data_IF_455957656501
#
_entry.id   IF_455957656501
#
_cell.length_a   1.000
_cell.length_b   1.000
_cell.length_c   1.000
_cell.angle_alpha   90.00
_cell.angle_beta   90.00
_cell.angle_gamma   90.00
#
_symmetry.space_group_name_H-M   'P 1'
#
loop_
_entity.id
_entity.type
_entity.pdbx_description
1 polymer ?
#
# COMPACT_ATOMS: atom_id res chain seq x y z
N UNK A 1 -18.00 33.02 -2.57
CA UNK A 1 -18.05 32.24 -1.29
C UNK A 1 -18.80 31.39 -1.47
N UNK A 2 -18.86 30.15 -2.18
CA UNK A 2 -19.79 29.12 -1.73
C UNK A 2 -19.58 27.80 -1.51
N UNK A 3 -20.04 27.44 -0.65
CA UNK A 3 -20.66 26.32 0.09
C UNK A 3 -19.44 25.69 0.84
N UNK A 4 -18.37 25.36 1.74
CA UNK A 4 -18.23 24.62 3.11
C UNK A 4 -19.26 23.35 2.35
N UNK A 5 -18.87 22.42 2.18
CA UNK A 5 -19.72 20.66 2.01
C UNK A 5 -19.30 20.12 2.55
N UNK A 6 -19.26 19.70 4.22
CA UNK A 6 -18.98 18.31 4.36
C UNK A 6 -17.97 18.72 5.75
N UNK A 7 -18.39 19.55 6.81
CA UNK A 7 -17.98 19.49 8.28
C UNK A 7 -18.41 17.73 9.11
N UNK A 8 -17.73 17.00 9.64
CA UNK A 8 -18.23 16.55 10.83
C UNK A 8 -17.96 17.48 11.75
N UNK A 9 -19.20 17.27 12.93
CA UNK A 9 -19.60 18.01 14.12
C UNK A 9 -17.93 18.16 14.88
N UNK A 10 -17.50 17.45 15.00
CA UNK A 10 -15.97 17.01 15.87
C UNK A 10 -14.71 17.65 15.08
N UNK A 11 -14.56 18.42 14.15
CA UNK A 11 -13.41 19.07 13.65
C UNK A 11 -12.60 20.09 14.41
N UNK A 12 -11.80 20.64 14.88
CA UNK A 12 -11.28 21.29 15.74
C UNK A 12 -10.73 21.97 14.64
N UNK A 13 -9.88 21.44 13.72
CA UNK A 13 -8.93 22.10 12.13
C UNK A 13 -9.82 21.17 11.22
N UNK A 14 -9.90 21.52 10.04
CA UNK A 14 -10.22 21.41 8.54
C UNK A 14 -9.02 21.59 7.45
N UNK A 15 -8.98 20.99 6.33
CA UNK A 15 -7.91 21.41 5.45
C UNK A 15 -9.28 21.98 4.18
N UNK A 16 -9.24 22.53 3.20
CA UNK A 16 -10.51 22.67 2.48
C UNK A 16 -9.70 23.71 1.28
N UNK A 17 -10.11 23.62 0.37
CA UNK A 17 -9.90 23.90 -1.10
C UNK A 17 -10.48 25.65 -1.29
N UNK A 18 -9.70 26.47 -1.76
CA UNK A 18 -10.13 27.87 -2.09
C UNK A 18 -9.46 28.07 -3.67
N UNK A 19 -11.24 28.49 -4.49
CA UNK A 19 -10.72 28.66 -6.04
C UNK A 19 -10.41 30.51 -5.82
N UNK A 20 -9.97 30.60 -7.40
CA UNK A 20 -9.74 31.75 -7.96
C UNK A 20 -11.46 32.22 -7.83
N UNK A 21 -11.58 33.39 -8.72
CA UNK A 21 -12.87 34.01 -9.30
C UNK A 21 -13.13 32.96 -10.73
N UNK A 22 -12.80 32.27 -11.05
CA UNK A 22 -12.97 31.31 -11.91
C UNK A 22 -13.48 29.88 -11.71
N UNK A 23 -13.24 30.08 -10.31
CA UNK A 23 -13.63 28.53 -9.05
C UNK A 23 -12.85 27.87 -9.90
N UNK A 24 -11.61 27.67 -10.13
CA UNK A 24 -10.53 27.18 -10.49
C UNK A 24 -9.57 27.37 -8.78
N UNK A 25 -9.41 25.61 -8.25
CA UNK A 25 -8.46 25.25 -7.18
C UNK A 25 -7.31 26.26 -7.02
N UNK A 26 -6.88 26.77 -6.18
CA UNK A 26 -5.85 27.84 -6.71
C UNK A 26 -4.78 27.62 -4.79
N UNK A 27 -5.47 27.22 -3.90
CA UNK A 27 -4.96 26.83 -2.37
C UNK A 27 -5.75 25.73 -1.96
N UNK A 28 -4.82 25.19 -1.02
CA UNK A 28 -5.10 24.28 -0.13
C UNK A 28 -5.31 25.65 1.26
N UNK A 29 -6.07 25.59 2.25
CA UNK A 29 -6.57 26.08 3.54
C UNK A 29 -6.47 25.36 4.90
N UNK A 30 -5.97 25.49 5.37
CA UNK A 30 -6.38 25.18 7.21
C UNK A 30 -6.76 26.11 8.44
N UNK A 31 -7.99 25.46 8.60
CA UNK A 31 -8.34 26.67 9.65
C UNK A 31 -8.47 25.74 10.65
N UNK A 32 -8.57 26.55 11.96
CA UNK A 32 -8.90 26.11 13.02
C UNK A 32 -10.47 26.48 13.69
N UNK A 33 -11.20 25.25 13.22
CA UNK A 33 -12.17 25.88 14.26
C UNK A 33 -12.66 25.92 15.47
N UNK A 34 -12.31 26.81 16.24
CA UNK A 34 -13.00 26.58 17.73
C UNK A 34 -14.56 26.73 17.91
N UNK A 35 -14.65 25.13 18.36
CA UNK A 35 -15.63 24.28 18.82
C UNK A 35 -15.77 24.91 20.37
N UNK A 36 -14.83 24.98 21.22
CA UNK A 36 -14.79 25.30 22.61
C UNK A 36 -13.73 26.65 22.70
N UNK A 37 -14.55 27.59 23.16
CA UNK A 37 -13.66 28.79 23.54
C UNK A 37 -12.39 28.40 24.26
N UNK A 38 -12.36 27.40 25.96
CA UNK A 38 -11.10 27.08 26.09
C UNK A 38 -10.00 26.71 25.27
N UNK A 39 -10.38 26.23 24.70
CA UNK A 39 -9.35 25.01 23.99
C UNK A 39 -8.83 26.29 22.86
N UNK A 40 -9.45 27.63 22.51
CA UNK A 40 -8.98 28.15 21.26
C UNK A 40 -7.17 28.73 21.33
N UNK A 41 -6.93 29.22 22.27
CA UNK A 41 -5.79 29.18 22.64
C UNK A 41 -4.56 28.33 22.33
N UNK A 42 -4.73 26.96 22.85
CA UNK A 42 -4.41 25.69 22.43
C UNK A 42 -4.30 25.56 20.81
N UNK A 43 -5.20 25.73 20.62
CA UNK A 43 -5.22 25.13 18.80
C UNK A 43 -4.88 26.49 18.02
N UNK A 44 -5.01 28.15 18.64
CA UNK A 44 -4.15 28.61 17.87
C UNK A 44 -2.18 28.63 17.93
N UNK A 45 -1.84 28.02 18.94
CA UNK A 45 -0.64 27.90 19.37
C UNK A 45 -0.20 26.53 18.23
N UNK A 46 -0.91 25.73 18.21
CA UNK A 46 -0.62 24.32 17.11
C UNK A 46 -1.04 24.78 15.74
N UNK A 47 -1.60 25.73 15.37
CA UNK A 47 -1.69 26.37 14.54
C UNK A 47 -0.44 26.92 13.92
N UNK A 48 0.07 28.15 14.68
CA UNK A 48 1.26 28.83 14.77
C UNK A 48 2.60 28.00 14.52
N UNK A 49 2.38 27.25 15.03
CA UNK A 49 3.86 26.15 15.72
C UNK A 49 3.83 25.22 14.13
N UNK A 50 2.60 24.72 13.45
CA UNK A 50 2.53 23.80 12.70
C UNK A 50 3.02 25.07 11.26
N UNK A 51 2.79 26.33 11.16
CA UNK A 51 2.85 27.22 10.40
C UNK A 51 4.53 27.43 10.11
N UNK A 52 5.29 27.51 11.14
CA UNK A 52 6.55 27.60 11.57
C UNK A 52 7.55 26.83 11.34
N UNK A 53 6.84 25.50 11.41
CA UNK A 53 7.64 24.26 10.76
C UNK A 53 7.53 24.05 9.15
N UNK A 54 6.30 24.12 8.77
CA UNK A 54 6.20 23.99 7.55
C UNK A 54 6.80 24.90 6.62
N UNK A 55 7.08 25.95 7.32
CA UNK A 55 8.08 27.05 6.08
C UNK A 55 9.56 26.57 6.17
N UNK A 56 9.87 25.92 7.09
CA UNK A 56 11.15 24.60 7.41
C UNK A 56 11.51 23.90 6.30
N UNK A 57 10.31 23.44 5.92
CA UNK A 57 10.23 21.91 5.06
C UNK A 57 10.62 22.39 3.36
N UNK A 58 11.23 21.67 2.80
CA UNK A 58 11.27 21.22 1.58
C UNK A 58 9.85 20.59 0.62
N UNK A 59 9.64 20.90 -0.44
CA UNK A 59 8.28 21.00 -0.82
C UNK A 59 7.93 19.59 -1.81
N UNK A 60 9.29 18.46 -2.10
CA UNK A 60 9.79 17.29 -2.40
C UNK A 60 8.28 16.41 -2.24
N UNK A 61 8.13 15.94 -1.37
CA UNK A 61 6.95 15.15 -1.15
C UNK A 61 6.26 15.37 -0.16
N UNK A 62 6.07 16.99 0.20
CA UNK A 62 5.62 17.70 1.37
C UNK A 62 4.91 18.61 0.72
N UNK A 63 3.60 19.21 1.37
CA UNK A 63 2.88 20.21 0.89
C UNK A 63 3.62 21.19 1.44
N UNK A 64 3.77 22.08 0.39
CA UNK A 64 4.32 23.49 0.47
C UNK A 64 3.51 24.41 1.18
N UNK A 65 3.90 25.17 2.25
CA UNK A 65 3.24 26.57 3.39
C UNK A 65 3.72 27.74 2.35
N UNK A 66 2.51 28.29 2.04
CA UNK A 66 3.13 29.56 1.44
C UNK A 66 3.12 30.15 2.55
N UNK A 67 1.76 30.44 3.21
CA UNK A 67 2.09 31.62 4.28
C UNK A 67 0.86 31.72 5.61
N UNK A 68 0.70 32.50 5.91
CA UNK A 68 -0.44 32.75 7.14
C UNK A 68 -1.24 34.14 6.89
N UNK A 69 -2.77 33.75 6.88
CA UNK A 69 -3.67 34.58 6.38
C UNK A 69 -4.68 34.99 7.36
N UNK A 70 -5.46 36.25 7.55
CA UNK A 70 -6.62 36.49 7.95
C UNK A 70 -7.73 36.65 7.27
N UNK A 71 -8.58 34.93 6.78
CA UNK A 71 -9.96 35.60 6.27
C UNK A 71 -10.79 35.77 6.38
N UNK A 72 -11.87 36.54 6.24
CA UNK A 72 -13.37 36.90 6.81
C UNK A 72 -13.91 35.40 6.61
N UNK A 73 -14.41 35.48 8.48
CA UNK A 73 -15.27 34.11 8.54
C UNK A 73 -14.48 32.75 8.93
N UNK A 74 -13.28 32.98 9.03
CA UNK A 74 -12.27 31.53 8.72
C UNK A 74 -11.68 32.15 10.07
N UNK A 75 -11.05 33.21 9.96
CA UNK A 75 -10.09 33.62 11.03
C UNK A 75 -8.43 33.08 10.81
N UNK A 76 -7.67 33.14 11.64
CA UNK A 76 -6.33 33.02 11.18
C UNK A 76 -6.14 31.82 10.28
N UNK A 77 -5.36 31.59 9.17
CA UNK A 77 -5.55 30.50 8.33
C UNK A 77 -4.19 30.17 7.84
N UNK A 78 -3.32 28.63 7.82
CA UNK A 78 -1.88 28.51 6.73
C UNK A 78 -2.88 28.16 5.52
N UNK A 79 -2.02 29.11 4.29
CA UNK A 79 -2.10 28.91 3.31
C UNK A 79 -1.00 27.91 2.63
N UNK A 80 -1.45 27.09 1.55
CA UNK A 80 -0.60 25.86 1.04
C UNK A 80 -0.79 25.88 -0.17
N UNK A 81 0.28 25.20 -0.76
CA UNK A 81 -0.06 25.15 -2.22
C UNK A 81 -1.07 23.95 -2.85
N UNK A 82 -2.02 24.34 -3.48
CA UNK A 82 -3.10 23.31 -4.15
C UNK A 82 -2.37 22.07 -4.68
N UNK A 83 -3.27 21.10 -3.82
CA UNK A 83 -2.38 19.78 -4.39
C UNK A 83 -3.74 18.83 -4.77
N UNK A 84 -3.07 18.73 -6.74
CA UNK A 84 -4.16 18.12 -7.22
C UNK A 84 -4.13 16.78 -7.47
N UNK A 85 -4.82 16.04 -6.25
CA UNK A 85 -5.24 14.68 -5.85
C UNK A 85 -6.10 13.95 -5.22
N UNK A 86 -5.61 13.01 -4.83
CA UNK A 86 -6.59 12.27 -3.87
C UNK A 86 -6.12 12.35 -2.31
N UNK A 87 -6.63 11.94 -1.45
CA UNK A 87 -6.02 11.58 -0.21
C UNK A 87 -6.02 10.02 -0.26
N UNK A 88 -4.46 9.45 0.38
CA UNK A 88 -4.28 7.97 -0.02
C UNK A 88 -5.59 7.33 0.98
N UNK A 89 -6.09 7.91 2.14
CA UNK A 89 -7.39 6.87 2.46
C UNK A 89 -9.01 6.77 1.38
N UNK A 90 -8.97 7.17 0.86
CA UNK A 90 -9.96 8.18 -0.81
C UNK A 90 -9.52 6.84 -1.48
N UNK A 91 -8.28 6.58 -1.83
CA UNK A 91 -7.44 5.57 -3.02
C UNK A 91 -7.84 4.30 -2.32
N UNK A 92 -7.70 3.94 -1.19
CA UNK A 92 -7.58 2.69 -0.62
C UNK A 92 -9.48 2.28 -0.54
N UNK A 93 -10.13 3.29 -0.24
CA UNK A 93 -11.83 3.10 -0.11
C UNK A 93 -12.18 2.46 -1.40
N UNK A 94 -12.08 3.71 -2.69
CA UNK A 94 -12.39 3.41 -3.78
C UNK A 94 -11.94 2.47 -4.83
N UNK A 95 -10.73 1.25 -3.96
CA UNK A 95 -10.52 0.54 -4.15
C UNK A 95 -9.19 0.61 -5.96
N UNK A 96 -8.95 1.77 -5.72
CA UNK A 96 -8.06 2.42 -6.85
C UNK A 96 -6.53 2.89 -6.78
N UNK A 97 -6.14 2.19 -5.47
CA UNK A 97 -4.57 1.58 -4.98
C UNK A 97 -4.53 0.24 -6.03
N UNK A 98 -3.14 0.21 -6.35
CA UNK A 98 -2.50 -0.94 -7.28
C UNK A 98 -1.05 -1.49 -6.11
N UNK A 99 -0.73 -2.25 -6.57
CA UNK A 99 0.48 -2.66 -5.56
C UNK A 99 1.73 -1.77 -5.97
N UNK A 100 1.76 -1.65 -7.42
CA UNK A 100 2.90 -0.67 -8.00
C UNK A 100 3.10 0.97 -7.09
N UNK A 101 1.80 0.81 -7.18
CA UNK A 101 1.02 2.57 -6.67
C UNK A 101 1.74 2.68 -5.12
N UNK A 102 1.05 1.50 -4.45
CA UNK A 102 1.64 1.56 -2.78
C UNK A 102 2.61 1.86 -2.56
N UNK A 103 3.61 0.79 -3.40
CA UNK A 103 5.35 0.81 -3.73
C UNK A 103 5.50 2.06 -3.52
N UNK A 104 5.62 3.12 -4.59
CA UNK A 104 6.03 3.90 -5.13
C UNK A 104 5.87 4.85 -3.63
N UNK A 105 4.50 4.71 -3.51
CA UNK A 105 3.94 5.96 -2.22
C UNK A 105 4.83 5.58 -0.91
N UNK A 106 5.23 4.14 -0.51
CA UNK A 106 5.94 3.87 0.26
C UNK A 106 7.38 4.57 0.27
N UNK A 107 8.35 4.61 -0.81
CA UNK A 107 9.59 4.71 -0.98
C UNK A 107 9.60 6.83 -1.08
N UNK A 108 8.30 7.01 -1.51
CA UNK A 108 8.22 8.53 -1.12
C UNK A 108 7.99 8.82 0.12
N UNK A 109 7.14 8.34 1.13
CA UNK A 109 7.16 8.84 2.42
C UNK A 109 8.61 8.12 2.64
N UNK A 110 9.20 7.79 2.70
CA UNK A 110 10.56 7.08 3.48
C UNK A 110 11.90 8.36 2.95
N UNK A 111 11.22 8.83 2.09
CA UNK A 111 12.26 9.97 1.44
C UNK A 111 11.71 11.73 2.50
N UNK A 112 10.40 11.36 2.54
CA UNK A 112 9.79 12.21 3.04
C UNK A 112 9.85 12.34 4.59
N UNK A 113 10.06 11.32 5.43
CA UNK A 113 10.00 10.99 6.64
C UNK A 113 11.79 11.18 7.15
N UNK A 114 12.50 10.63 6.60
CA UNK A 114 13.58 10.48 6.54
C UNK A 114 14.34 11.97 6.29
N UNK A 115 13.83 12.67 5.51
CA UNK A 115 14.26 14.45 5.50
C UNK A 115 13.88 15.22 6.87
N UNK A 116 12.12 14.62 7.55
CA UNK A 116 12.08 15.76 8.26
C UNK A 116 12.77 15.10 9.47
N UNK A 117 13.13 14.13 9.71
CA UNK A 117 13.60 13.40 10.99
C UNK A 117 14.90 14.13 10.35
N UNK A 118 15.73 14.39 9.97
CA UNK A 118 16.92 14.39 10.10
C UNK A 118 17.26 16.25 10.13
N UNK A 119 16.10 16.78 10.13
CA UNK A 119 15.81 18.17 10.69
C UNK A 119 15.32 18.19 12.23
N UNK A 120 15.08 16.84 12.78
CA UNK A 120 14.69 16.89 13.84
C UNK A 120 13.31 16.96 13.99
N UNK A 121 12.75 16.82 13.69
CA UNK A 121 11.46 17.36 13.03
C UNK A 121 10.07 15.67 12.96
N UNK A 122 9.31 15.25 14.13
CA UNK A 122 8.80 14.47 14.24
C UNK A 122 7.12 15.04 13.76
N UNK A 123 6.56 13.78 12.32
CA UNK A 123 5.39 14.16 12.05
C UNK A 123 4.05 14.04 13.06
N UNK A 124 4.21 12.76 13.43
CA UNK A 124 3.08 12.42 14.88
C UNK A 124 1.94 11.99 14.52
N UNK A 125 1.34 12.32 13.39
CA UNK A 125 0.07 12.20 13.00
C UNK A 125 0.00 11.23 11.45
N UNK A 126 1.16 10.72 11.20
CA UNK A 126 0.91 9.96 9.72
C UNK A 126 -0.06 9.44 10.02
N UNK A 127 -1.49 9.21 8.61
CA UNK A 127 -2.47 8.53 8.68
C UNK A 127 -2.98 8.99 6.60
N UNK A 128 -3.87 7.60 6.56
CA UNK A 128 -3.98 7.42 4.88
C UNK A 128 -4.57 9.14 4.62
N UNK A 129 -5.45 10.16 5.49
CA UNK A 129 -5.80 10.83 4.92
C UNK A 129 -5.06 12.27 5.04
N UNK A 130 -3.93 12.16 6.01
CA UNK A 130 -2.55 13.49 5.76
C UNK A 130 -1.70 13.03 4.76
N UNK A 131 -2.31 11.90 3.78
CA UNK A 131 -1.32 11.51 2.50
C UNK A 131 -1.96 11.94 1.20
N UNK A 132 -1.92 12.95 0.35
CA UNK A 132 -2.14 13.07 -1.24
C UNK A 132 -1.51 12.80 -1.80
N UNK A 133 -2.23 11.82 -3.14
CA UNK A 133 -0.85 11.46 -4.16
C UNK A 133 -1.65 12.38 -5.28
N UNK A 134 -0.86 12.97 -5.98
CA UNK A 134 -1.44 13.67 -7.66
C UNK A 134 -1.71 13.22 -8.17
N UNK A 135 -2.70 13.58 -8.96
CA UNK A 135 -3.03 12.90 -10.40
C UNK A 135 -2.54 12.99 -11.19
N UNK A 136 -1.70 13.48 -11.85
CA UNK A 136 -0.54 13.44 -12.57
C UNK A 136 0.28 12.74 -12.55
N UNK A 137 1.07 12.79 -11.66
CA UNK A 137 2.70 12.19 -11.38
C UNK A 137 2.28 10.89 -10.32
N UNK A 138 1.34 10.64 -9.60
CA UNK A 138 0.95 10.13 -8.59
C UNK A 138 2.07 10.46 -7.31
N UNK A 139 2.52 11.57 -7.33
CA UNK A 139 3.45 11.50 -6.29
C UNK A 139 2.88 12.26 -4.85
N UNK A 140 3.46 11.46 -4.00
CA UNK A 140 3.35 12.03 -2.42
C UNK A 140 3.31 13.29 -2.13
N UNK A 141 2.33 13.80 -1.51
CA UNK A 141 1.95 15.13 -0.63
C UNK A 141 1.82 14.84 0.81
N UNK A 142 2.66 15.45 2.03
CA UNK A 142 2.15 15.59 3.23
C UNK A 142 1.74 16.43 3.48
N UNK A 143 0.64 16.86 4.46
CA UNK A 143 -0.08 17.48 5.03
C UNK A 143 -0.07 17.30 6.20
N UNK A 144 -0.47 18.56 6.86
CA UNK A 144 -0.53 18.32 8.35
C UNK A 144 -0.03 18.40 9.15
N UNK A 145 0.83 19.37 9.68
CA UNK A 145 2.04 19.01 10.88
C UNK A 145 1.68 19.51 11.77
N UNK A 146 0.03 19.65 12.47
CA UNK A 146 -0.16 20.16 13.62
C UNK A 146 0.16 19.38 15.11
N UNK A 147 0.62 18.56 14.93
CA UNK A 147 0.96 18.12 15.99
C UNK A 147 2.15 17.41 16.20
N UNK A 148 3.47 17.87 15.05
CA UNK A 148 4.98 17.91 15.02
C UNK A 148 5.35 18.64 16.38
N UNK A 149 6.48 18.05 16.64
CA UNK A 149 6.73 18.45 18.40
C UNK A 149 5.79 19.67 19.34
N UNK A 150 4.32 19.41 19.76
CA UNK A 150 3.50 19.88 20.49
C UNK A 150 2.99 19.16 21.54
N UNK A 151 3.25 19.71 22.74
CA UNK A 151 3.14 18.88 24.14
C UNK A 151 1.72 18.80 24.58
N UNK A 152 0.86 19.97 23.57
CA UNK A 152 -0.51 19.62 23.34
C UNK A 152 -1.05 18.25 22.77
N UNK A 153 -0.19 17.57 22.55
CA UNK A 153 -0.70 16.35 21.44
C UNK A 153 -1.47 15.37 22.33
N UNK A 154 -2.02 15.01 23.35
CA UNK A 154 -2.94 14.29 24.33
C UNK A 154 -4.32 14.86 24.39
N UNK A 155 -4.40 16.54 24.12
CA UNK A 155 -5.74 17.55 24.04
C UNK A 155 -6.55 17.49 22.56
N UNK A 156 -4.94 17.58 22.11
CA UNK A 156 -5.80 17.79 20.42
C UNK A 156 -6.20 16.92 19.23
N UNK A 157 -5.89 15.37 19.72
CA UNK A 157 -6.50 14.34 18.88
C UNK A 157 -7.86 14.04 19.15
N UNK A 158 -8.26 13.63 17.80
CA UNK A 158 -9.32 13.39 17.85
C UNK A 158 -9.87 12.14 17.68
N UNK A 159 -11.53 11.93 18.30
CA UNK A 159 -11.19 10.34 18.65
C UNK A 159 -11.63 9.36 17.78
N UNK A 160 -11.83 8.23 17.77
CA UNK A 160 -12.28 6.66 17.10
C UNK A 160 -11.31 6.37 16.55
N UNK A 161 -10.96 7.78 14.84
CA UNK A 161 -9.92 6.61 13.64
C UNK A 161 -8.64 7.35 14.02
N UNK A 162 -8.25 8.25 14.05
CA UNK A 162 -6.65 8.27 14.18
C UNK A 162 -5.87 7.85 15.25
N UNK A 163 -6.64 6.89 16.16
CA UNK A 163 -5.86 5.98 17.48
C UNK A 163 -5.52 4.87 16.63
N UNK A 164 -5.93 4.48 16.04
CA UNK A 164 -5.33 3.13 15.06
C UNK A 164 -3.50 3.40 14.98
N UNK A 165 -3.74 4.57 14.31
CA UNK A 165 -1.66 5.03 13.63
C UNK A 165 -1.08 5.84 14.71
N UNK A 166 -1.79 5.77 15.88
CA UNK A 166 -1.17 6.23 17.43
C UNK A 166 0.26 5.65 17.71
N UNK A 167 1.51 6.05 17.99
CA UNK A 167 2.18 4.89 18.64
C UNK A 167 1.89 4.60 20.16
N UNK A 168 1.80 3.29 20.79
CA UNK A 168 1.29 3.42 22.24
C UNK A 168 2.19 4.45 23.07
N UNK A 169 3.76 4.51 22.74
CA UNK A 169 4.43 5.52 23.59
C UNK A 169 3.74 6.92 23.65
N UNK A 170 2.85 7.36 22.46
CA UNK A 170 2.78 8.27 22.59
C UNK A 170 1.15 8.97 22.72
N UNK A 171 0.37 8.08 23.59
CA UNK A 171 -0.68 7.77 24.64
C UNK A 171 -0.22 8.39 26.35
N UNK A 172 0.93 7.97 26.44
CA UNK A 172 1.57 7.88 28.10
C UNK A 172 1.86 9.72 27.71
N UNK A 173 1.21 10.38 28.86
CA UNK A 173 1.65 11.82 29.60
C UNK A 173 3.16 11.92 30.10
N UNK A 174 4.10 12.63 28.99
CA UNK A 174 5.11 12.44 29.67
C UNK A 174 6.07 11.76 28.84
N UNK A 175 6.15 11.13 28.13
CA UNK A 175 6.52 10.68 27.09
C UNK A 175 7.62 11.25 26.33
N UNK A 176 8.94 11.07 26.20
CA UNK A 176 9.83 11.54 25.21
C UNK A 176 9.15 11.61 23.84
N UNK A 177 9.41 12.80 22.66
CA UNK A 177 8.84 12.61 21.46
C UNK A 177 10.63 11.77 20.75
N UNK A 178 10.29 10.50 20.22
CA UNK A 178 10.90 9.97 19.31
C UNK A 178 10.73 9.64 17.78
N UNK A 179 11.03 9.77 16.95
CA UNK A 179 10.86 9.32 15.46
C UNK A 179 10.71 8.03 14.99
N UNK A 180 10.36 6.75 16.37
CA UNK A 180 10.40 5.67 16.14
C UNK A 180 8.57 5.56 15.79
N UNK A 181 8.41 6.78 16.54
CA UNK A 181 6.65 6.65 16.62
C UNK A 181 6.67 7.19 15.05
N UNK A 182 6.60 7.90 14.65
CA UNK A 182 6.63 7.74 12.96
C UNK A 182 6.87 6.78 12.17
N UNK A 183 7.34 5.96 12.26
CA UNK A 183 7.75 4.36 11.67
C UNK A 183 6.62 3.51 12.63
N UNK A 184 6.24 3.83 13.61
CA UNK A 184 4.78 2.65 13.63
C UNK A 184 4.29 3.27 12.95
N UNK A 185 3.42 4.68 13.34
CA UNK A 185 2.71 5.39 12.31
C UNK A 185 2.57 4.80 10.73
N UNK A 186 3.63 4.99 10.21
CA UNK A 186 4.08 4.73 9.00
C UNK A 186 3.60 2.85 8.88
N UNK A 187 3.86 1.97 9.45
CA UNK A 187 3.71 1.32 9.87
C UNK A 187 2.32 0.54 9.61
N UNK A 188 1.24 1.37 10.42
CA UNK A 188 0.07 0.99 10.05
C UNK A 188 -0.38 1.34 8.59
N UNK A 189 0.07 2.64 8.06
CA UNK A 189 -0.47 3.01 6.95
C UNK A 189 0.29 2.34 6.18
N UNK A 190 1.22 1.80 6.17
CA UNK A 190 2.18 0.14 4.98
C UNK A 190 0.66 -1.26 5.57
N UNK A 191 -0.06 -1.08 6.45
CA UNK A 191 -1.13 -2.31 6.87
C UNK A 191 -1.53 -1.93 5.96
N UNK A 192 -2.78 -1.06 5.67
CA UNK A 192 -3.28 -0.40 5.26
C UNK A 192 -4.00 -1.15 3.93
N UNK A 193 -2.14 -0.31 3.20
CA UNK A 193 -1.98 -0.26 2.23
C UNK A 193 -1.85 -1.83 1.35
N UNK A 194 -1.21 -2.77 2.12
CA UNK A 194 -0.74 -4.11 2.16
C UNK A 194 -2.39 -4.72 2.22
N UNK A 195 -3.12 -4.54 3.10
CA UNK A 195 -4.47 -5.28 2.64
C UNK A 195 -5.07 -4.56 1.60
N UNK A 196 -5.30 -3.03 0.89
CA UNK A 196 -6.14 -3.15 -0.02
C UNK A 196 -5.26 -3.89 -0.92
N UNK A 197 -4.24 -4.01 -1.29
CA UNK A 197 -3.46 -4.52 -2.69
C UNK A 197 -2.83 -5.97 -2.72
N UNK A 198 -3.21 -6.07 -1.57
CA UNK A 198 -2.52 -7.64 -1.69
C UNK A 198 -1.27 -7.87 -1.45
N UNK A 199 -0.13 -6.60 -1.54
CA UNK A 199 1.60 -6.70 -1.25
C UNK A 199 1.67 -7.57 -0.28
N UNK A 200 2.48 -8.91 -0.93
CA UNK A 200 3.08 -9.22 0.13
C UNK A 200 4.51 -8.57 0.91
N UNK A 201 5.14 -8.26 -0.37
CA UNK A 201 6.02 -7.48 0.35
C UNK A 201 6.14 -6.07 1.39
N UNK A 202 5.19 -5.99 1.62
CA UNK A 202 4.59 -4.66 2.35
C UNK A 202 3.74 -5.06 4.19
N UNK A 203 3.23 -6.57 3.99
CA UNK A 203 3.01 -7.06 5.39
C UNK A 203 4.39 -7.45 5.71
N UNK A 204 4.97 -7.71 6.06
CA UNK A 204 6.47 -7.85 6.06
C UNK A 204 7.57 -6.45 6.63
N UNK A 205 7.06 -5.39 6.27
CA UNK A 205 7.57 -4.07 6.41
C UNK A 205 6.33 -3.77 7.26
N UNK A 206 5.40 -3.47 7.28
CA UNK A 206 4.17 -3.08 7.73
C UNK A 206 4.34 -3.44 9.63
N UNK A 207 4.32 -5.02 9.72
CA UNK A 207 4.44 -5.77 10.67
C UNK A 207 5.71 -5.30 11.57
N UNK A 208 6.83 -5.39 11.18
CA UNK A 208 8.04 -4.88 11.59
C UNK A 208 8.19 -3.54 12.31
N UNK A 209 7.53 -2.22 11.56
CA UNK A 209 7.33 -1.06 11.80
C UNK A 209 6.19 -0.73 12.62
N UNK A 210 4.89 -1.49 12.35
CA UNK A 210 3.92 -1.39 13.84
C UNK A 210 3.85 -1.97 15.11
N UNK A 211 5.25 -2.85 15.53
CA UNK A 211 5.47 -3.40 16.67
C UNK A 211 5.35 -2.35 17.61
N UNK A 212 4.68 -2.83 18.33
CA UNK A 212 4.10 -2.09 19.97
C UNK A 212 5.34 -1.48 20.51
N UNK A 213 5.92 -2.42 21.07
CA UNK A 213 7.89 -2.43 21.88
C UNK A 213 8.49 -1.71 20.70
N UNK A 214 8.39 -0.24 21.32
CA UNK A 214 9.62 0.85 20.13
C UNK A 214 10.97 0.06 20.10
N UNK A 215 11.58 -0.38 21.25
CA UNK A 215 13.29 -0.84 21.09
C UNK A 215 13.32 -2.26 20.08
N UNK A 216 11.72 -3.03 19.47
CA UNK A 216 12.14 -3.92 18.41
C UNK A 216 11.38 -3.49 16.93
N UNK A 217 11.05 -2.11 16.70
CA UNK A 217 10.86 -1.04 15.68
C UNK A 217 12.17 -1.20 14.89
N UNK A 218 12.45 -0.77 13.88
CA UNK A 218 13.53 0.09 13.05
C UNK A 218 13.79 0.91 13.65
N UNK A 219 15.23 0.71 14.10
CA UNK A 219 15.73 2.28 14.60
C UNK A 219 15.26 3.78 14.01
N UNK A 220 15.41 3.28 12.72
CA UNK A 220 15.56 5.01 11.28
C UNK A 220 14.99 4.30 10.11
N UNK A 221 14.73 5.54 9.38
CA UNK A 221 14.13 5.18 7.89
C UNK A 221 15.22 4.08 7.06
N UNK A 222 16.21 4.17 7.07
CA UNK A 222 17.42 3.44 6.70
C UNK A 222 17.29 1.75 6.93
N UNK A 223 17.11 1.57 8.53
CA UNK A 223 16.71 0.29 8.42
C UNK A 223 15.29 -0.14 7.86
N UNK A 224 13.96 0.47 7.79
CA UNK A 224 12.88 0.37 7.15
C UNK A 224 13.31 0.19 5.47
N UNK A 225 13.57 1.17 4.67
CA UNK A 225 14.16 1.39 3.70
C UNK A 225 14.80 -0.08 3.47
N UNK A 226 16.19 -0.79 4.43
CA UNK A 226 16.65 -1.96 4.22
C UNK A 226 15.52 -3.04 3.93
N UNK A 227 14.74 -3.48 5.19
CA UNK A 227 13.42 -4.01 5.00
C UNK A 227 12.77 -4.33 3.37
N UNK A 228 12.20 -2.90 3.12
CA UNK A 228 11.39 -2.70 1.95
C UNK A 228 12.02 -3.58 0.84
N UNK A 229 13.32 -3.18 0.68
CA UNK A 229 14.51 -3.89 -0.34
C UNK A 229 15.05 -5.08 0.15
N UNK A 230 15.11 -5.93 1.25
CA UNK A 230 15.21 -7.45 1.20
C UNK A 230 13.99 -7.98 0.90
N UNK A 231 12.66 -7.55 1.12
CA UNK A 231 11.66 -8.31 0.35
C UNK A 231 11.25 -8.38 -0.93
N UNK A 232 12.03 -6.94 -1.68
CA UNK A 232 12.41 -7.27 -2.94
C UNK A 232 12.89 -8.02 -4.26
N UNK A 233 14.22 -8.53 -3.17
CA UNK A 233 15.43 -9.06 -3.92
C UNK A 233 15.33 -10.42 -3.87
N UNK A 234 14.47 -11.42 -3.45
CA UNK A 234 14.65 -13.23 -2.91
C UNK A 234 13.78 -13.77 -4.26
N UNK A 235 12.60 -13.07 -4.40
CA UNK A 235 12.03 -13.77 -5.94
C UNK A 235 12.89 -12.98 -7.46
N UNK A 236 13.77 -12.05 -7.69
CA UNK A 236 14.10 -11.86 -8.61
C UNK A 236 15.69 -12.86 -8.91
N UNK A 237 16.31 -12.83 -7.97
CA UNK A 237 17.70 -13.50 -7.63
C UNK A 237 17.08 -15.16 -7.94
N UNK A 238 15.83 -15.57 -7.18
CA UNK A 238 15.54 -17.17 -7.67
C UNK A 238 14.79 -17.49 -8.97
N UNK A 239 14.50 -16.35 -9.79
CA UNK A 239 14.13 -16.42 -11.07
C UNK A 239 15.09 -16.04 -12.34
N UNK A 240 16.15 -15.59 -11.82
CA UNK A 240 17.43 -15.79 -12.60
C UNK A 240 18.15 -16.83 -12.39
N UNK A 241 18.14 -17.58 -11.36
CA UNK A 241 18.93 -18.93 -10.80
C UNK A 241 18.31 -19.91 -11.53
N UNK A 242 16.77 -20.25 -11.40
CA UNK A 242 15.57 -20.78 -11.94
C UNK A 242 16.21 -20.52 -13.63
N UNK A 243 15.98 -19.85 -14.30
CA UNK A 243 16.25 -19.78 -15.75
C UNK A 243 17.53 -20.18 -16.15
N UNK A 244 18.87 -19.59 -15.69
CA UNK A 244 20.27 -19.82 -15.93
C UNK A 244 20.03 -21.78 -15.55
N UNK A 245 19.64 -21.92 -14.67
CA UNK A 245 19.79 -23.69 -14.48
C UNK A 245 18.79 -24.00 -15.65
N UNK A 246 17.42 -23.59 -16.13
CA UNK A 246 16.67 -24.40 -16.63
C UNK A 246 17.73 -23.96 -18.30
N UNK A 247 18.43 -23.66 -18.67
CA UNK A 247 19.62 -23.00 -19.93
C UNK A 247 20.45 -24.30 -19.73
N UNK A 248 21.08 -24.46 -19.01
CA UNK A 248 22.40 -25.51 -18.40
C UNK A 248 21.65 -26.65 -18.67
N UNK A 249 20.10 -26.85 -18.40
CA UNK A 249 19.99 -28.82 -18.54
C UNK A 249 19.39 -28.39 -19.89
N UNK A 250 18.90 -27.99 -20.34
CA UNK A 250 18.57 -28.08 -21.62
C UNK A 250 20.11 -27.77 -22.73
N UNK A 251 21.22 -26.93 -22.37
CA UNK A 251 22.47 -27.28 -23.31
C UNK A 251 23.00 -28.76 -22.81
N UNK A 252 22.95 -29.31 -22.06
CA UNK A 252 23.03 -30.68 -21.32
C UNK A 252 22.49 -31.93 -22.26
N UNK A 253 20.94 -31.41 -22.18
CA UNK A 253 20.28 -32.52 -22.82
C UNK A 253 20.51 -32.17 -24.34
N UNK A 254 20.75 -31.67 -25.07
CA UNK A 254 20.86 -31.03 -26.19
C UNK A 254 22.44 -31.61 -26.45
N UNK A 255 23.30 -31.57 -25.98
CA UNK A 255 24.64 -32.38 -26.21
C UNK A 255 24.36 -34.07 -25.87
N UNK A 256 23.76 -34.49 -25.23
CA UNK A 256 23.43 -35.97 -24.42
C UNK A 256 22.73 -36.37 -26.27
N UNK A 257 21.44 -35.54 -26.80
CA UNK A 257 21.01 -35.91 -27.97
C UNK A 257 21.68 -36.01 -29.10
N UNK A 258 22.82 -34.54 -29.41
CA UNK A 258 23.50 -34.81 -30.20
C UNK A 258 24.58 -35.93 -30.17
N UNK A 259 25.35 -36.42 -29.09
CA UNK A 259 26.42 -37.54 -28.64
C UNK A 259 25.66 -38.82 -29.02
N UNK A 260 24.52 -38.99 -28.87
CA UNK A 260 23.71 -40.54 -29.58
C UNK A 260 23.89 -40.51 -30.71
N UNK A 261 23.70 -39.34 -31.64
CA UNK A 261 23.60 -39.59 -32.96
C UNK A 261 24.81 -40.36 -33.15
N UNK A 262 26.47 -40.90 -32.62
CA UNK A 262 27.58 -41.05 -32.97
C UNK A 262 28.17 -42.04 -32.68
N UNK A 263 27.03 -43.23 -32.76
CA UNK A 263 27.22 -44.73 -32.11
C UNK A 263 27.46 -45.53 -33.70
N UNK A 264 28.77 -45.57 -34.20
CA UNK A 264 28.78 -46.12 -35.64
C UNK A 264 27.94 -47.44 -35.43
N UNK A 265 27.08 -47.94 -36.38
CA UNK A 265 26.49 -49.20 -36.48
C UNK A 265 27.72 -49.85 -36.88
N UNK A 266 28.05 -50.76 -35.81
CA UNK A 266 28.72 -52.53 -36.40
C UNK A 266 27.96 -52.78 -37.59
N UNK A 267 28.28 -53.66 -38.74
CA UNK A 267 28.09 -54.28 -39.50
C UNK A 267 28.75 -55.55 -39.23
N UNK A 268 27.78 -56.34 -38.73
CA UNK A 268 28.05 -57.74 -38.58
C UNK A 268 27.19 -58.28 -40.06
N UNK A 269 27.73 -58.33 -40.95
CA UNK A 269 28.10 -59.73 -41.97
C UNK A 269 27.75 -61.41 -41.41
N UNK A 270 26.78 -61.93 -41.90
CA UNK A 270 26.45 -63.34 -41.99
C UNK A 270 25.39 -63.68 -43.00
N UNK A 271 26.23 -64.58 -43.34
CA UNK A 271 25.51 -64.97 -44.91
C UNK A 271 24.50 -65.98 -44.90
N UNK A 272 24.19 -66.64 -45.43
CA UNK A 272 22.91 -66.97 -45.58
C UNK A 272 22.88 -68.83 -45.78
N UNK A 273 22.01 -69.79 -45.06
CA UNK A 273 21.62 -70.70 -45.51
C UNK A 273 20.06 -71.22 -45.04
N UNK A 274 19.23 -71.30 -46.16
CA UNK A 274 18.30 -72.14 -46.65
C UNK A 274 17.16 -72.85 -46.39
N UNK A 275 15.91 -72.92 -46.68
CA UNK A 275 15.04 -73.27 -46.76
C UNK A 275 14.23 -74.60 -45.34
N UNK A 276 12.87 -73.54 -45.49
CA UNK A 276 11.90 -75.16 -45.54
C UNK A 276 10.61 -74.37 -44.88
N UNK A 277 9.71 -74.27 -46.06
CA UNK A 277 8.37 -74.50 -45.50
C UNK A 277 7.84 -75.72 -45.67
N UNK A 278 6.64 -76.09 -44.76
CA UNK A 278 5.13 -75.61 -45.28
C UNK A 278 4.16 -75.16 -43.85
N UNK A 279 3.24 -74.72 -44.24
CA UNK A 279 1.63 -75.13 -44.02
C UNK A 279 0.80 -74.69 -42.84
N UNK A 280 0.24 -73.79 -42.50
CA UNK A 280 -1.16 -74.48 -42.95
C UNK A 280 -2.02 -74.05 -41.19
N UNK A 281 -3.00 -73.55 -41.07
CA UNK A 281 -4.77 -73.37 -40.73
C UNK A 281 -4.88 -72.72 -40.06
N UNK A 282 -5.65 -71.78 -40.73
CA UNK A 282 -7.46 -71.36 -40.21
C UNK A 282 -7.64 -71.44 -38.53
N UNK A 283 -8.23 -70.70 -38.80
CA UNK A 283 -9.76 -69.71 -38.60
C UNK A 283 -10.20 -68.61 -37.70
N UNK A 284 -10.67 -67.77 -38.44
CA UNK A 284 -11.86 -67.43 -37.94
C UNK A 284 -12.95 -67.46 -37.66
N UNK A 285 -14.15 -66.99 -37.27
CA UNK A 285 -14.40 -65.51 -36.31
C UNK A 285 -15.17 -65.75 -35.06
N UNK A 286 -15.87 -64.45 -34.80
CA UNK A 286 -16.82 -64.29 -33.46
C UNK A 286 -16.91 -63.21 -33.25
N UNK A 287 -17.74 -62.05 -33.59
CA UNK A 287 -18.42 -61.28 -33.20
C UNK A 287 -18.88 -60.97 -31.71
N UNK A 288 -19.06 -59.55 -31.25
CA UNK A 288 -20.08 -59.14 -30.74
C UNK A 288 -19.45 -57.89 -30.25
N UNK A 289 -19.82 -56.34 -30.52
CA UNK A 289 -21.41 -56.13 -30.37
C UNK A 289 -21.65 -55.24 -29.01
N UNK A 290 -21.92 -54.57 -28.53
CA UNK A 290 -22.38 -53.90 -28.06
C UNK A 290 -22.27 -52.65 -27.19
N UNK A 291 -22.35 -50.99 -27.88
CA UNK A 291 -23.08 -50.08 -27.31
C UNK A 291 -24.22 -50.15 -26.32
N UNK A 292 -25.53 -49.83 -26.19
CA UNK A 292 -24.90 -48.37 -25.62
C UNK A 292 -25.93 -48.12 -24.05
N UNK A 293 -25.93 -46.60 -24.02
CA UNK A 293 -26.84 -45.68 -22.81
C UNK A 293 -26.65 -45.33 -21.22
N UNK A 294 -26.91 -44.21 -21.03
CA UNK A 294 -27.49 -42.83 -20.91
C UNK A 294 -28.15 -43.18 -19.58
N UNK A 295 -28.24 -42.70 -18.94
CA UNK A 295 -29.33 -41.83 -18.26
C UNK A 295 -28.97 -41.17 -16.84
N UNK A 296 -28.82 -39.61 -16.60
CA UNK A 296 -30.36 -38.93 -16.57
C UNK A 296 -30.65 -38.91 -15.04
N UNK A 297 -30.33 -38.69 -14.11
CA UNK A 297 -31.63 -38.01 -13.29
C UNK A 297 -30.65 -37.01 -12.09
N UNK A 298 -30.75 -35.85 -11.64
CA UNK A 298 -32.01 -35.18 -11.57
C UNK A 298 -32.64 -34.97 -10.55
N UNK A 299 -31.97 -33.71 -9.49
CA UNK A 299 -33.07 -33.07 -8.41
C UNK A 299 -32.00 -31.84 -8.29
N UNK A 300 -32.36 -30.75 -7.99
CA UNK A 300 -32.69 -29.56 -8.02
C UNK A 300 -33.43 -29.79 -6.24
N UNK A 301 -33.43 -28.74 -5.66
CA UNK A 301 -33.43 -28.09 -4.86
C UNK A 301 -33.01 -27.03 -4.12
N UNK A 302 -33.25 -25.55 -4.72
CA UNK A 302 -34.56 -24.61 -3.62
C UNK A 302 -34.31 -23.89 -3.15
N UNK A 303 -33.63 -22.92 -2.70
CA UNK A 303 -34.35 -21.72 -1.62
C UNK A 303 -33.83 -21.61 -0.47
N UNK A 304 -33.79 -20.62 0.26
CA UNK A 304 -33.84 -20.41 1.56
C UNK A 304 -32.76 -19.12 1.90
N UNK A 305 -33.05 -17.81 1.34
CA UNK A 305 -33.22 -16.51 2.75
C UNK A 305 -32.02 -15.33 2.28
N UNK A 306 -32.30 -14.62 1.34
CA UNK A 306 -31.94 -13.36 1.17
C UNK A 306 -32.48 -12.40 2.68
N UNK A 307 -31.86 -12.07 3.57
CA UNK A 307 -31.70 -11.44 4.47
C UNK A 307 -31.36 -9.98 4.20
N UNK A 308 -32.10 -9.12 3.82
CA UNK A 308 -31.54 -7.64 3.45
C UNK A 308 -31.89 -7.10 4.78
N UNK A 309 -30.45 -6.79 5.36
CA UNK A 309 -30.34 -5.93 6.93
C UNK A 309 -30.65 -4.37 5.72
N UNK A 310 -31.61 -4.03 6.78
CA UNK A 310 -32.56 -2.49 6.86
C UNK A 310 -31.43 -1.89 7.72
N UNK A 311 -30.86 -0.70 6.75
CA UNK A 311 -29.98 0.49 7.23
C UNK A 311 -30.72 1.88 7.79
N UNK A 312 -31.89 1.51 8.58
CA UNK A 312 -32.38 2.77 9.24
C UNK A 312 -32.32 2.90 10.55
N UNK A 313 -31.82 1.99 11.64
CA UNK A 313 -31.18 2.25 12.89
C UNK A 313 -30.62 2.27 13.35
N UNK A 314 -29.86 3.81 12.84
CA UNK A 314 -28.71 4.48 13.66
C UNK A 314 -28.86 6.39 14.17
N UNK A 315 -28.88 6.46 15.13
CA UNK A 315 -29.39 7.97 15.69
C UNK A 315 -28.27 8.98 15.23
#
# INVERSE_FOLDING_TARGET
>A
MESFRGLSKDVTAFIDTVCDNNHVPCALVKVVAPTDFALTPIYRQALQKEFDIGLQLDPLYICHTVGMEQLEGLGQTIVMEYVDGDTLLSLINDGCLTAKLALKIVRQLLDALDYMHSKHIIHRDLKPANIMVTHRDKDVRLIDFSLSDSDAFCVLKSPAGTLAYIAPEQLVSGAKSDARSDIYSLGKVIEDMAEATHCRALYAVAKACACPDIDRRPANIAAVRALLSAESTPWRIASWLLSAAAVVLFAVICTLLLNRNDTPSAEQHATPQSAVQPQQNSLQPGHGVTKPHSNKTGASFADGDNQVLDRSLWP
#
